data_IF_361175912989
#
_entry.id   IF_361175912989
#
_cell.length_a   1.000
_cell.length_b   1.000
_cell.length_c   1.000
_cell.angle_alpha   90.00
_cell.angle_beta   90.00
_cell.angle_gamma   90.00
#
_symmetry.space_group_name_H-M   'P 1'
#
loop_
_entity.id
_entity.type
_entity.pdbx_description
1 polymer ?
#
# COMPACT_ATOMS: atom_id res chain seq x y z
N UNK A 1 -33.34 -44.54 13.20
CA UNK A 1 -32.97 -43.58 12.25
C UNK A 1 -31.96 -42.59 13.22
N UNK A 2 -30.78 -42.41 12.84
CA UNK A 2 -29.53 -41.70 13.67
C UNK A 2 -29.66 -40.51 12.93
N UNK A 3 -30.34 -39.67 13.67
CA UNK A 3 -29.62 -38.31 13.49
C UNK A 3 -28.76 -38.00 13.92
N UNK A 4 -27.84 -37.52 12.63
CA UNK A 4 -26.31 -37.01 12.95
C UNK A 4 -27.05 -35.52 13.78
N UNK A 5 -26.35 -35.37 14.64
CA UNK A 5 -25.75 -33.73 15.05
C UNK A 5 -25.42 -33.52 13.85
N UNK A 6 -26.48 -32.36 13.07
CA UNK A 6 -26.59 -31.32 12.14
C UNK A 6 -25.84 -29.93 12.87
N UNK A 7 -24.61 -29.92 13.25
CA UNK A 7 -23.98 -28.72 14.24
C UNK A 7 -24.91 -27.28 12.78
N UNK A 8 -25.24 -26.90 13.62
CA UNK A 8 -26.04 -25.13 12.75
C UNK A 8 -24.84 -24.64 12.46
N UNK A 9 -24.09 -24.33 11.40
CA UNK A 9 -23.18 -23.53 11.42
C UNK A 9 -24.05 -22.94 10.30
N UNK A 10 -24.03 -21.00 10.78
CA UNK A 10 -24.54 -19.69 10.44
C UNK A 10 -23.38 -19.47 8.94
N UNK A 11 -24.04 -19.55 7.70
CA UNK A 11 -23.58 -18.40 6.53
C UNK A 11 -22.34 -17.79 6.67
N UNK A 12 -22.55 -17.07 7.97
CA UNK A 12 -21.32 -15.82 7.85
C UNK A 12 -20.26 -16.95 8.09
N UNK A 13 -20.59 -18.10 9.48
CA UNK A 13 -19.01 -18.59 10.26
C UNK A 13 -18.63 -19.52 8.61
N UNK A 14 -19.72 -20.43 8.02
CA UNK A 14 -18.93 -21.12 6.95
C UNK A 14 -18.05 -20.23 6.06
N UNK A 15 -18.41 -18.98 5.56
CA UNK A 15 -17.53 -18.14 4.59
C UNK A 15 -16.37 -18.01 5.40
N UNK A 16 -16.29 -17.45 6.81
CA UNK A 16 -15.11 -17.58 7.37
C UNK A 16 -14.14 -18.33 7.78
N UNK A 17 -14.83 -19.69 8.26
CA UNK A 17 -14.10 -20.68 8.21
C UNK A 17 -13.40 -20.98 6.35
N UNK A 18 -13.91 -20.57 5.23
CA UNK A 18 -13.46 -21.03 4.35
C UNK A 18 -12.59 -20.17 3.92
N UNK A 19 -12.37 -18.72 4.15
CA UNK A 19 -12.02 -18.11 3.86
C UNK A 19 -10.41 -17.81 4.82
N UNK A 20 -10.72 -18.89 6.01
CA UNK A 20 -8.97 -19.42 6.67
C UNK A 20 -8.55 -20.43 6.06
N UNK A 21 -9.33 -21.31 5.93
CA UNK A 21 -8.74 -22.29 5.15
C UNK A 21 -8.14 -21.95 3.94
N UNK A 22 -8.77 -21.68 3.09
CA UNK A 22 -8.14 -20.48 1.95
C UNK A 22 -6.51 -20.37 2.25
N UNK A 23 -6.88 -19.12 2.72
CA UNK A 23 -5.41 -18.48 3.03
C UNK A 23 -4.56 -19.28 3.81
N UNK A 24 -4.88 -20.10 4.91
CA UNK A 24 -3.93 -21.12 5.52
C UNK A 24 -3.17 -22.33 4.66
N UNK A 25 -3.63 -22.35 3.47
CA UNK A 25 -3.34 -23.12 2.24
C UNK A 25 -2.39 -22.48 1.85
N UNK A 26 -2.19 -21.14 0.99
CA UNK A 26 -2.02 -20.60 0.72
C UNK A 26 -0.72 -19.49 0.69
N UNK A 27 -0.62 -19.07 2.28
CA UNK A 27 0.28 -18.68 2.85
C UNK A 27 0.64 -18.99 4.21
N UNK A 28 1.76 -19.18 4.39
CA UNK A 28 2.82 -19.49 5.53
C UNK A 28 2.75 -18.61 6.61
N UNK A 29 2.35 -19.35 8.05
CA UNK A 29 1.89 -17.95 9.59
C UNK A 29 3.71 -17.69 9.84
N UNK A 30 4.59 -18.52 9.62
CA UNK A 30 6.22 -17.86 9.83
C UNK A 30 6.14 -16.97 8.78
N UNK A 31 5.69 -16.90 7.39
CA UNK A 31 6.50 -16.14 6.67
C UNK A 31 5.64 -14.87 6.75
N UNK A 32 4.06 -14.79 7.29
CA UNK A 32 3.09 -13.83 7.75
C UNK A 32 3.37 -12.97 8.72
N UNK A 33 4.37 -13.41 9.67
CA UNK A 33 4.95 -12.68 10.76
C UNK A 33 6.09 -12.13 10.92
N UNK A 34 7.24 -12.96 9.68
CA UNK A 34 8.48 -11.89 9.22
C UNK A 34 8.36 -11.01 8.42
N UNK A 35 7.11 -11.08 7.56
CA UNK A 35 6.83 -9.91 6.75
C UNK A 35 6.36 -8.59 7.66
N UNK A 36 5.97 -8.90 8.51
CA UNK A 36 4.81 -7.71 9.83
C UNK A 36 6.26 -7.15 10.43
N UNK A 37 7.25 -8.27 10.75
CA UNK A 37 8.49 -7.91 11.62
C UNK A 37 9.22 -6.78 10.86
N UNK A 38 9.35 -7.18 9.73
CA UNK A 38 10.17 -6.79 8.44
C UNK A 38 9.58 -5.36 8.20
N UNK A 39 8.60 -4.86 8.16
CA UNK A 39 7.55 -3.78 7.77
C UNK A 39 7.78 -3.18 9.11
N UNK A 40 7.40 -3.85 10.26
CA UNK A 40 7.73 -2.31 11.87
C UNK A 40 8.66 -1.89 11.66
N UNK A 41 10.24 -2.65 11.32
CA UNK A 41 11.31 -2.46 11.66
C UNK A 41 11.70 -1.58 10.42
N UNK A 42 11.05 -1.40 9.85
CA UNK A 42 11.72 -0.88 8.19
C UNK A 42 11.65 0.68 8.07
N UNK A 43 13.02 1.20 8.27
CA UNK A 43 12.85 2.76 8.74
C UNK A 43 14.07 2.99 7.57
N UNK A 44 13.62 3.82 6.78
CA UNK A 44 14.59 4.55 5.36
C UNK A 44 15.75 5.44 6.16
N UNK A 45 15.28 6.25 7.23
CA UNK A 45 15.94 7.22 7.51
C UNK A 45 16.77 6.98 8.65
N UNK A 46 17.08 5.62 8.90
CA UNK A 46 17.90 4.73 10.26
C UNK A 46 19.25 5.14 10.07
N UNK A 47 19.44 4.19 8.63
CA UNK A 47 21.30 4.30 8.05
C UNK A 47 21.35 5.61 7.82
N UNK A 48 20.58 6.82 8.03
CA UNK A 48 21.26 8.21 7.63
C UNK A 48 20.84 9.18 9.02
N UNK A 49 20.95 8.70 10.13
CA UNK A 49 20.28 9.13 11.19
C UNK A 49 19.47 10.17 11.63
N UNK A 50 18.51 9.66 11.19
CA UNK A 50 16.92 9.87 11.07
C UNK A 50 16.66 11.14 10.02
N UNK A 51 17.42 11.11 9.52
CA UNK A 51 17.17 12.49 8.03
C UNK A 51 16.67 11.62 6.68
N UNK A 52 15.36 11.48 6.42
CA UNK A 52 14.70 11.19 5.39
C UNK A 52 15.38 12.07 3.90
N UNK A 53 15.41 13.03 3.83
CA UNK A 53 16.12 14.35 2.75
C UNK A 53 17.46 13.26 2.37
N UNK A 54 17.94 13.19 3.48
CA UNK A 54 19.51 12.59 3.45
C UNK A 54 19.65 11.39 2.57
N UNK A 55 18.46 10.36 2.97
CA UNK A 55 18.01 9.10 2.85
C UNK A 55 17.77 9.28 1.34
N UNK A 56 16.94 10.10 0.76
CA UNK A 56 16.06 10.36 -0.46
C UNK A 56 17.06 10.87 -1.40
N UNK A 57 18.01 11.85 -1.16
CA UNK A 57 19.09 12.70 -1.89
C UNK A 57 20.43 11.70 -3.04
N UNK A 58 20.24 10.57 -2.36
CA UNK A 58 20.68 9.81 -3.23
C UNK A 58 20.11 8.99 -4.14
N UNK A 59 19.03 9.56 -4.46
CA UNK A 59 18.23 8.55 -5.56
C UNK A 59 18.58 9.82 -6.97
N UNK A 60 18.49 8.77 -8.10
CA UNK A 60 18.12 9.67 -9.33
C UNK A 60 17.53 9.38 -10.45
N UNK A 61 16.06 9.11 -9.70
CA UNK A 61 15.03 8.84 -10.00
C UNK A 61 14.18 9.98 -10.23
N UNK A 62 12.95 9.91 -11.23
CA UNK A 62 11.82 11.06 -10.97
C UNK A 62 10.91 10.09 -9.90
N UNK A 63 9.80 10.72 -9.36
CA UNK A 63 8.95 10.43 -8.47
C UNK A 63 7.96 10.46 -8.74
N UNK A 64 6.63 9.90 -8.65
CA UNK A 64 5.75 10.34 -8.74
C UNK A 64 4.80 9.50 -7.43
N UNK A 65 4.48 10.02 -6.78
CA UNK A 65 3.88 10.23 -5.14
C UNK A 65 2.14 10.18 -5.03
N UNK A 66 1.69 9.09 -5.22
CA UNK A 66 0.04 9.53 -4.79
C UNK A 66 -0.43 9.02 -3.65
N UNK A 67 -1.67 9.86 -3.46
CA UNK A 67 -2.23 9.01 -1.78
C UNK A 67 -4.10 9.30 -2.65
N UNK A 68 -4.90 8.42 -1.76
CA UNK A 68 -6.03 8.68 -1.91
C UNK A 68 -6.47 9.31 -0.57
N UNK A 69 -8.27 9.67 -1.30
CA UNK A 69 -8.18 10.68 0.28
C UNK A 69 -9.02 9.68 1.14
N UNK A 70 -9.74 8.64 0.89
CA UNK A 70 -10.23 8.02 1.85
C UNK A 70 -9.18 6.52 2.55
N UNK A 71 -7.58 6.67 2.49
CA UNK A 71 -7.10 5.56 2.65
C UNK A 71 -6.60 5.93 3.94
N UNK A 72 -7.07 4.69 4.94
CA UNK A 72 -6.96 4.84 6.37
C UNK A 72 -5.59 4.48 6.59
N UNK A 73 -5.12 3.43 5.88
CA UNK A 73 -3.84 2.44 6.56
C UNK A 73 -2.69 3.33 6.03
N UNK A 74 -2.73 3.97 5.01
CA UNK A 74 -1.80 5.41 4.44
C UNK A 74 -2.30 6.62 3.67
N UNK A 75 -2.28 6.97 5.26
CA UNK A 75 -3.44 8.47 4.73
C UNK A 75 -2.77 9.40 4.38
N UNK A 76 -3.02 10.29 3.31
CA UNK A 76 -2.60 11.75 2.53
C UNK A 76 -1.30 11.83 3.33
N UNK A 77 -1.61 12.64 4.51
CA UNK A 77 -0.47 13.09 5.08
C UNK A 77 0.63 12.63 5.50
N UNK A 78 0.78 11.37 5.24
CA UNK A 78 2.26 10.25 4.61
C UNK A 78 2.89 10.56 3.62
N UNK A 79 2.07 10.34 2.70
CA UNK A 79 2.56 10.50 1.13
C UNK A 79 2.82 11.86 0.91
N UNK A 80 2.64 13.22 2.00
CA UNK A 80 3.42 14.49 1.99
C UNK A 80 4.55 14.33 2.49
N UNK A 81 4.87 14.14 3.84
CA UNK A 81 5.57 13.92 4.16
C UNK A 81 7.19 13.21 3.35
N UNK A 82 6.69 12.06 2.62
CA UNK A 82 7.75 11.91 1.71
C UNK A 82 8.06 12.75 0.25
N UNK A 83 6.95 13.71 -0.15
CA UNK A 83 6.83 14.57 -1.14
C UNK A 83 7.82 15.86 -0.57
N UNK A 84 7.79 16.42 0.54
CA UNK A 84 8.36 16.96 1.37
C UNK A 84 9.92 17.32 1.51
N UNK A 85 10.27 15.31 1.60
CA UNK A 85 11.76 15.61 1.78
C UNK A 85 12.15 15.10 0.33
N UNK A 86 11.78 14.71 -0.38
CA UNK A 86 11.82 14.77 -2.30
C UNK A 86 11.95 16.16 -2.28
N UNK A 87 11.40 17.45 -2.18
CA UNK A 87 11.16 18.30 -2.45
C UNK A 87 12.64 19.54 -2.14
N UNK A 88 12.80 18.72 -0.92
CA UNK A 88 14.25 19.29 0.09
C UNK A 88 15.22 18.75 -0.33
N UNK A 89 15.08 17.26 -0.67
CA UNK A 89 16.05 17.04 -1.06
C UNK A 89 16.48 17.18 -2.65
N UNK A 90 15.44 18.15 -3.48
CA UNK A 90 16.05 18.63 -4.58
C UNK A 90 15.39 17.82 -5.61
N UNK A 91 14.83 16.59 -5.61
CA UNK A 91 14.20 15.41 -6.21
C UNK A 91 13.30 15.64 -7.15
N UNK A 92 12.99 15.42 -8.55
CA UNK A 92 12.03 15.95 -9.56
C UNK A 92 10.80 14.95 -8.57
N UNK A 93 9.38 15.55 -8.53
CA UNK A 93 8.57 14.70 -7.65
C UNK A 93 7.78 15.24 -8.31
N UNK A 94 6.23 14.58 -8.61
CA UNK A 94 5.35 14.84 -8.89
C UNK A 94 4.20 14.12 -7.47
N UNK A 95 3.33 15.25 -7.06
CA UNK A 95 2.28 14.45 -6.06
C UNK A 95 0.97 14.43 -6.69
N UNK A 96 0.05 13.87 -6.39
CA UNK A 96 -1.21 14.24 -6.49
C UNK A 96 -1.70 13.40 -5.57
N UNK A 97 -3.02 13.73 -4.92
CA UNK A 97 -4.46 13.15 -4.41
C UNK A 97 -5.61 12.74 -4.76
N UNK A 98 -5.92 11.66 -4.90
CA UNK A 98 -7.27 11.04 -5.57
C UNK A 98 -8.29 10.81 -4.92
N UNK A 99 -8.92 11.23 -4.56
CA UNK A 99 -10.32 11.95 -4.07
C UNK A 99 -11.47 10.46 -4.76
N UNK A 100 -11.41 9.76 -3.67
CA UNK A 100 -12.38 8.30 -3.32
C UNK A 100 -12.84 8.11 -2.14
N UNK A 101 -13.95 7.41 -2.27
CA UNK A 101 -14.05 6.37 -0.96
C UNK A 101 -13.77 4.87 -0.85
N UNK A 102 -13.17 4.30 -1.77
CA UNK A 102 -12.83 3.25 -1.79
C UNK A 102 -11.51 2.30 -0.55
N UNK A 103 -11.48 3.46 -0.22
CA UNK A 103 -10.32 3.41 0.85
C UNK A 103 -8.84 2.87 0.32
N UNK A 104 -8.32 1.65 1.16
CA UNK A 104 -7.03 1.24 1.50
C UNK A 104 -6.64 0.93 -0.02
N UNK A 105 -7.73 0.00 -0.71
CA UNK A 105 -7.88 -1.03 -1.61
C UNK A 105 -7.86 -0.01 -3.21
N UNK A 106 -8.21 1.61 -2.83
CA UNK A 106 -8.79 2.13 -3.70
C UNK A 106 -7.40 2.52 -5.21
N UNK A 107 -6.17 2.25 -5.04
CA UNK A 107 -5.35 1.96 -6.40
C UNK A 107 -5.93 0.67 -6.75
N UNK A 108 -5.90 -0.40 -6.53
CA UNK A 108 -6.53 -1.50 -7.32
C UNK A 108 -8.12 -1.30 -7.65
N UNK A 109 -8.93 -0.40 -7.71
CA UNK A 109 -9.94 -0.43 -8.14
C UNK A 109 -9.77 0.49 -9.41
N UNK A 110 -10.78 0.91 -10.37
CA UNK A 110 -10.88 1.51 -11.57
C UNK A 110 -11.25 2.67 -11.43
N UNK A 111 -10.09 3.81 -11.67
CA UNK A 111 -10.01 5.23 -11.45
C UNK A 111 -9.37 5.72 -12.24
N UNK A 112 -10.76 6.56 -13.34
CA UNK A 112 -9.63 7.04 -14.33
C UNK A 112 -9.14 8.41 -14.57
N UNK A 113 -9.22 8.93 -12.87
CA UNK A 113 -8.14 10.27 -12.93
C UNK A 113 -6.91 9.60 -12.38
N UNK A 114 -6.74 8.61 -11.69
CA UNK A 114 -5.46 7.74 -11.45
C UNK A 114 -4.82 6.94 -12.43
N UNK A 115 -5.73 6.18 -13.15
CA UNK A 115 -5.14 5.68 -14.73
C UNK A 115 -4.53 6.80 -15.53
N UNK A 116 -5.39 8.36 -15.69
CA UNK A 116 -5.15 9.15 -16.72
C UNK A 116 -3.88 9.69 -15.91
N UNK A 117 -3.60 9.73 -14.58
CA UNK A 117 -2.38 10.42 -14.47
C UNK A 117 -1.40 9.72 -14.30
N UNK A 118 -1.09 8.15 -14.40
CA UNK A 118 -0.22 7.32 -14.19
C UNK A 118 0.41 7.29 -15.93
N UNK A 119 -0.42 7.13 -16.89
CA UNK A 119 -0.23 7.37 -17.73
C UNK A 119 0.44 9.07 -18.59
N UNK A 120 -0.16 9.77 -18.20
CA UNK A 120 0.88 11.05 -18.66
C UNK A 120 2.00 10.89 -18.07
N UNK A 121 1.86 10.72 -16.86
CA UNK A 121 3.53 10.59 -16.13
C UNK A 121 4.59 9.77 -16.73
N UNK A 122 4.29 8.88 -16.93
CA UNK A 122 5.20 7.40 -17.48
C UNK A 122 5.41 8.12 -18.94
N UNK A 123 4.23 8.85 -19.66
CA UNK A 123 5.05 9.23 -21.29
C UNK A 123 5.67 10.08 -21.30
N UNK A 124 6.04 11.05 -19.87
CA UNK A 124 6.68 12.16 -20.01
C UNK A 124 7.73 11.78 -19.17
N UNK A 125 8.21 10.35 -18.72
CA UNK A 125 9.49 10.47 -17.81
C UNK A 125 10.09 8.95 -18.26
N UNK A 126 9.06 8.49 -19.16
CA UNK A 126 9.79 7.00 -20.13
C UNK A 126 10.61 7.95 -21.33
N UNK A 127 11.69 6.64 -21.67
CA UNK A 127 12.24 6.83 -22.55
C UNK A 127 11.55 7.26 -24.08
N UNK A 128 11.84 8.01 -24.84
CA UNK A 128 11.39 8.50 -26.05
C UNK A 128 11.61 7.51 -27.01
#
# INVERSE_FOLDING_TARGET
MCIRDSEWVFQVESYLRHQGTRFSTQFDANTYVLMTRALDLFDLAQDHGGDLVAALSRSQASFLVVSFSSDWRFPPHRSLEIRDALLAAEKPVTYANIETDDGHDGFLLPNKTYERLLKEWMRRVGPS
#
